data_IF_923643336304
#
_entry.id   IF_923643336304
#
_cell.length_a   1.000
_cell.length_b   1.000
_cell.length_c   1.000
_cell.angle_alpha   90.00
_cell.angle_beta   90.00
_cell.angle_gamma   90.00
#
_symmetry.space_group_name_H-M   'P 1'
#
loop_
_entity.id
_entity.type
_entity.pdbx_description
1 polymer ?
#
# COMPACT_ATOMS: atom_id res chain seq x y z
N UNK A 1 3.12 -21.37 26.82
CA UNK A 1 2.64 -22.30 28.27
C UNK A 1 2.54 -21.42 29.45
N UNK A 2 3.75 -20.41 29.98
CA UNK A 2 3.99 -20.20 31.42
C UNK A 2 2.65 -19.26 31.01
N UNK A 3 2.30 -17.98 30.25
CA UNK A 3 1.91 -17.32 30.15
C UNK A 3 -0.04 -17.72 29.98
N UNK A 4 -0.11 -18.88 29.83
CA UNK A 4 -1.59 -19.38 29.44
C UNK A 4 -1.87 -20.15 30.90
N UNK A 5 -0.56 -20.56 32.03
CA UNK A 5 -1.15 -21.20 33.13
C UNK A 5 -0.87 -19.91 34.41
N UNK A 6 -0.31 -18.23 33.97
CA UNK A 6 -0.73 -16.89 34.69
C UNK A 6 -1.65 -16.58 34.53
N UNK A 7 -2.14 -16.62 33.20
CA UNK A 7 -3.52 -16.31 32.93
C UNK A 7 -4.73 -16.89 33.75
N UNK A 8 -4.82 -18.17 33.72
CA UNK A 8 -5.37 -18.92 34.53
C UNK A 8 -5.38 -19.12 35.58
N UNK A 9 -4.41 -18.80 36.96
CA UNK A 9 -4.38 -18.46 37.76
C UNK A 9 -4.77 -17.08 38.34
N UNK A 10 -4.13 -16.23 37.13
CA UNK A 10 -4.55 -14.49 37.63
C UNK A 10 -6.06 -14.33 37.43
N UNK A 11 -7.38 -15.48 36.72
CA UNK A 11 -8.39 -15.14 36.59
C UNK A 11 -9.43 -15.92 37.09
N UNK A 12 -8.62 -16.89 38.26
CA UNK A 12 -9.26 -17.39 39.17
C UNK A 12 -9.72 -19.03 38.76
N UNK A 13 -9.12 -19.58 37.76
CA UNK A 13 -9.64 -20.78 37.25
C UNK A 13 -8.46 -21.55 37.61
N UNK A 14 -8.44 -21.92 38.82
CA UNK A 14 -7.82 -23.03 39.68
C UNK A 14 -7.61 -24.50 39.09
N UNK A 15 -8.48 -24.78 39.04
CA UNK A 15 -8.70 -26.31 39.00
C UNK A 15 -7.99 -26.66 37.29
N UNK A 16 -7.61 -25.33 36.42
CA UNK A 16 -7.60 -25.33 34.66
C UNK A 16 -5.97 -25.17 35.18
N UNK A 17 -5.79 -23.87 35.74
CA UNK A 17 -4.38 -24.16 36.16
C UNK A 17 -3.82 -25.21 36.66
N UNK A 18 -4.14 -25.93 37.78
CA UNK A 18 -3.40 -27.48 38.33
C UNK A 18 -3.65 -28.22 37.45
N UNK A 19 -4.42 -28.48 36.91
CA UNK A 19 -4.25 -29.27 35.35
C UNK A 19 -3.42 -29.22 34.82
N UNK A 20 -3.09 -28.05 33.84
CA UNK A 20 -2.64 -27.83 32.92
C UNK A 20 -1.28 -27.37 33.30
N UNK A 21 -0.71 -27.23 34.16
CA UNK A 21 0.15 -27.07 35.06
C UNK A 21 1.48 -28.73 34.99
N UNK A 22 0.44 -29.35 35.33
CA UNK A 22 1.12 -30.75 35.35
C UNK A 22 1.11 -31.29 34.18
N UNK A 23 0.18 -31.16 33.05
CA UNK A 23 0.46 -31.49 32.17
C UNK A 23 1.29 -30.55 31.28
N UNK A 24 1.39 -29.63 31.30
CA UNK A 24 2.47 -28.68 30.61
C UNK A 24 4.11 -28.91 31.13
N UNK A 25 4.78 -29.99 32.31
CA UNK A 25 5.00 -29.64 33.25
C UNK A 25 6.22 -28.28 33.55
N UNK A 26 5.35 -27.71 34.11
CA UNK A 26 5.73 -26.06 34.63
C UNK A 26 6.49 -26.30 35.76
N UNK A 27 7.33 -25.99 35.95
CA UNK A 27 7.85 -25.94 37.66
C UNK A 27 7.71 -24.23 37.99
N UNK A 28 7.50 -24.26 38.96
CA UNK A 28 7.33 -23.16 39.90
C UNK A 28 8.50 -22.48 40.17
N UNK A 29 8.48 -21.05 39.59
CA UNK A 29 9.60 -20.60 39.26
C UNK A 29 8.76 -18.51 39.22
N UNK A 30 8.96 -18.26 40.81
CA UNK A 30 8.47 -16.74 41.29
C UNK A 30 8.25 -15.71 40.38
N UNK A 31 10.28 -15.37 40.03
CA UNK A 31 10.83 -14.69 39.28
C UNK A 31 10.25 -14.73 37.46
N UNK A 32 10.46 -15.98 37.36
CA UNK A 32 9.74 -16.39 35.37
C UNK A 32 8.29 -16.10 35.32
N UNK A 33 7.22 -16.27 36.80
CA UNK A 33 5.57 -15.86 37.07
C UNK A 33 5.30 -14.53 36.82
N UNK A 34 6.50 -13.56 37.62
CA UNK A 34 6.11 -12.31 37.16
C UNK A 34 6.59 -11.59 35.96
N UNK A 35 7.41 -12.09 35.14
CA UNK A 35 7.45 -11.72 33.79
C UNK A 35 6.69 -12.32 32.99
N UNK A 36 5.59 -13.15 33.52
CA UNK A 36 4.21 -13.63 32.39
C UNK A 36 2.87 -13.00 33.01
N UNK A 37 3.16 -12.36 33.89
CA UNK A 37 1.77 -11.54 34.51
C UNK A 37 0.97 -11.01 33.92
N UNK A 38 -0.04 -11.09 33.21
CA UNK A 38 -0.97 -10.54 32.25
C UNK A 38 -0.02 -10.49 30.69
N UNK A 39 0.99 -11.29 30.49
CA UNK A 39 1.24 -11.22 29.18
C UNK A 39 0.30 -11.28 28.25
N UNK A 40 -0.33 -12.35 28.06
CA UNK A 40 -1.20 -13.34 27.60
C UNK A 40 -2.50 -12.16 26.58
N UNK A 41 -3.35 -11.65 28.08
CA UNK A 41 -3.48 -10.51 27.50
C UNK A 41 -3.57 -9.29 27.00
N UNK A 42 -1.79 -8.38 27.05
CA UNK A 42 -1.53 -8.08 27.02
C UNK A 42 -1.16 -8.27 25.26
N UNK A 43 -0.66 -9.70 24.89
CA UNK A 43 -0.62 -9.78 23.54
C UNK A 43 -1.66 -10.03 22.75
N UNK A 44 -2.94 -10.62 22.89
CA UNK A 44 -4.05 -10.92 22.74
C UNK A 44 -4.45 -9.27 22.28
N UNK A 45 -4.63 -8.53 23.00
CA UNK A 45 -4.86 -7.16 22.30
C UNK A 45 -3.61 -6.10 22.32
N UNK A 46 -2.82 -6.23 21.87
CA UNK A 46 -1.66 -5.63 20.59
C UNK A 46 -1.80 -6.71 19.37
N UNK A 47 -1.84 -8.07 19.27
CA UNK A 47 -2.07 -8.64 17.45
C UNK A 47 -3.20 -8.00 17.14
N UNK A 48 -4.64 -7.69 17.93
CA UNK A 48 -5.56 -7.58 17.29
C UNK A 48 -5.25 -6.32 16.88
N UNK A 49 -4.63 -5.60 17.67
CA UNK A 49 -4.37 -3.97 17.60
C UNK A 49 -3.49 -3.88 16.06
N UNK A 50 -2.29 -4.58 16.58
CA UNK A 50 -0.85 -5.00 15.00
C UNK A 50 -2.37 -5.38 13.44
N UNK A 51 -3.16 -6.40 13.49
CA UNK A 51 -3.54 -6.93 12.51
C UNK A 51 -4.55 -5.37 12.23
N UNK A 52 -5.19 -4.99 12.56
CA UNK A 52 -6.03 -3.72 12.27
C UNK A 52 -4.93 -2.63 11.53
N UNK A 53 -4.37 -2.85 12.52
CA UNK A 53 -3.11 -1.86 11.52
C UNK A 53 -2.48 -2.05 10.41
N UNK A 54 -2.45 -3.12 10.20
CA UNK A 54 -1.84 -3.77 8.83
C UNK A 54 -2.78 -4.15 7.79
N UNK A 55 -3.56 -4.38 8.54
CA UNK A 55 -4.96 -4.37 7.32
C UNK A 55 -5.05 -2.86 6.89
N UNK A 56 -4.91 -1.80 7.34
CA UNK A 56 -5.64 -0.30 7.66
C UNK A 56 -4.12 0.27 6.01
N UNK A 57 -2.88 -0.36 6.40
CA UNK A 57 -1.80 -0.20 5.84
C UNK A 57 -1.87 -0.82 4.25
N UNK A 58 -2.15 -1.94 4.14
CA UNK A 58 -2.50 -2.60 3.39
C UNK A 58 -3.66 -1.93 2.27
N UNK A 59 -4.22 -1.90 2.82
CA UNK A 59 -5.57 -1.00 1.75
C UNK A 59 -4.93 0.91 1.16
N UNK A 60 -4.43 1.16 2.47
CA UNK A 60 -3.74 2.88 2.09
C UNK A 60 -2.81 2.36 0.98
N UNK A 61 -2.03 1.13 0.84
CA UNK A 61 -1.10 0.93 0.01
C UNK A 61 -1.76 0.24 -1.31
N UNK A 62 -2.83 -0.25 -1.22
CA UNK A 62 -3.57 -0.73 -2.76
C UNK A 62 -3.63 0.65 -3.30
N UNK A 63 -5.04 1.51 -2.68
CA UNK A 63 -5.17 2.74 -3.00
C UNK A 63 -4.30 3.38 -3.62
N UNK A 64 -3.36 3.70 -2.66
CA UNK A 64 -2.11 4.25 -3.58
C UNK A 64 -0.79 4.01 -5.09
N UNK A 65 -1.43 2.77 -4.90
CA UNK A 65 -0.61 1.90 -6.08
C UNK A 65 -1.92 1.78 -7.55
N UNK A 66 -2.94 2.09 -7.14
CA UNK A 66 -4.35 2.02 -8.13
C UNK A 66 -3.96 3.46 -8.29
N UNK A 67 -3.74 4.65 -7.92
CA UNK A 67 -3.54 5.96 -8.02
C UNK A 67 -2.36 6.26 -8.73
N UNK A 68 -0.80 5.03 -8.62
CA UNK A 68 -0.18 5.47 -9.66
C UNK A 68 -0.34 4.94 -10.92
N UNK A 69 -0.57 3.31 -10.57
CA UNK A 69 -1.18 2.92 -12.03
C UNK A 69 -2.13 3.36 -12.69
N UNK A 70 -3.26 3.73 -12.64
CA UNK A 70 -3.88 4.79 -13.74
C UNK A 70 -3.70 5.95 -13.38
N UNK A 71 -2.52 6.50 -12.77
CA UNK A 71 -2.51 7.76 -12.56
C UNK A 71 -3.55 8.97 -11.86
N UNK A 72 -4.58 8.51 -10.74
CA UNK A 72 -5.37 9.01 -9.94
C UNK A 72 -6.99 8.54 -10.38
N UNK A 73 -7.78 8.71 -9.87
CA UNK A 73 -9.04 8.49 -10.14
C UNK A 73 -9.53 8.76 -11.80
N UNK A 74 -9.86 7.86 -12.09
CA UNK A 74 -10.40 7.52 -13.84
C UNK A 74 -11.70 8.55 -13.51
N UNK A 75 -11.88 8.78 -14.39
CA UNK A 75 -13.17 10.25 -14.85
C UNK A 75 -13.84 10.79 -13.62
N UNK A 76 -12.98 11.30 -12.78
CA UNK A 76 -14.06 12.77 -12.28
C UNK A 76 -13.34 13.90 -11.72
N UNK A 77 -13.12 14.87 -12.50
CA UNK A 77 -12.93 16.22 -12.32
C UNK A 77 -11.17 16.42 -12.08
N UNK A 78 -10.21 16.37 -12.67
CA UNK A 78 -9.14 16.72 -12.39
C UNK A 78 -9.10 18.10 -13.09
N UNK A 79 -8.79 18.90 -12.74
CA UNK A 79 -8.29 20.55 -13.37
C UNK A 79 -7.76 20.27 -14.40
N UNK A 80 -7.67 20.56 -15.64
CA UNK A 80 -6.63 20.57 -16.97
C UNK A 80 -5.28 20.62 -16.68
N UNK A 81 -4.75 21.59 -15.57
CA UNK A 81 -3.41 21.87 -14.69
C UNK A 81 -2.80 20.54 -14.10
N UNK A 82 -3.34 19.27 -14.19
CA UNK A 82 -2.63 18.54 -13.51
C UNK A 82 -2.80 17.55 -14.39
N UNK A 83 -3.47 17.34 -15.71
CA UNK A 83 -2.97 16.33 -16.57
C UNK A 83 -1.70 15.72 -16.77
N UNK A 84 -1.44 14.65 -17.02
CA UNK A 84 -0.07 14.43 -17.22
C UNK A 84 -0.25 13.43 -18.34
N UNK A 85 0.57 13.57 -19.68
CA UNK A 85 -0.36 12.65 -20.70
C UNK A 85 0.15 11.07 -20.43
N UNK A 86 -0.20 10.34 -21.13
CA UNK A 86 0.16 8.24 -20.53
C UNK A 86 0.05 8.01 -22.18
N UNK A 87 0.76 7.00 -21.71
CA UNK A 87 0.24 6.22 -22.97
C UNK A 87 -1.16 4.99 -22.95
N UNK A 88 -2.19 4.71 -23.89
CA UNK A 88 -1.75 5.08 -24.93
C UNK A 88 -1.73 6.47 -25.86
N UNK A 89 -1.07 6.93 -26.85
CA UNK A 89 -0.89 7.49 -27.35
C UNK A 89 -2.50 8.22 -27.67
N UNK A 90 -3.42 9.68 -27.43
CA UNK A 90 -4.41 9.72 -28.12
C UNK A 90 -4.71 9.63 -29.74
N UNK A 91 -3.34 10.09 -30.21
CA UNK A 91 -2.89 10.53 -31.88
C UNK A 91 -1.80 10.37 -32.25
N UNK A 92 -1.48 9.60 -32.98
CA UNK A 92 -0.43 9.34 -33.58
C UNK A 92 -0.33 9.90 -34.98
N UNK A 93 0.44 10.82 -35.52
CA UNK A 93 0.29 11.35 -36.93
C UNK A 93 1.74 11.03 -37.58
N UNK A 94 1.24 10.65 -38.96
CA UNK A 94 1.95 10.24 -39.85
C UNK A 94 2.70 11.23 -40.90
N UNK A 95 3.22 11.03 -41.84
CA UNK A 95 3.33 11.82 -43.23
C UNK A 95 4.72 12.31 -43.71
N UNK A 96 5.98 12.43 -42.31
CA UNK A 96 7.51 12.99 -42.96
C UNK A 96 8.18 10.96 -43.55
N UNK A 97 8.76 11.17 -44.40
CA UNK A 97 9.68 10.64 -44.67
C UNK A 97 10.90 9.98 -44.19
N UNK A 98 11.60 10.58 -42.98
CA UNK A 98 12.72 10.77 -42.46
C UNK A 98 12.01 11.15 -41.00
N UNK A 99 13.27 11.12 -39.54
CA UNK A 99 13.08 11.03 -38.70
C UNK A 99 12.44 12.62 -38.15
N UNK A 100 11.66 13.14 -37.18
CA UNK A 100 11.06 14.63 -37.05
C UNK A 100 12.35 14.42 -36.25
N UNK A 101 12.24 15.91 -36.37
CA UNK A 101 13.81 16.94 -35.56
C UNK A 101 13.36 18.10 -34.72
N UNK A 102 12.13 18.26 -34.79
CA UNK A 102 11.32 19.56 -34.17
C UNK A 102 9.60 19.40 -34.42
N UNK A 103 9.18 19.44 -33.20
CA UNK A 103 7.57 19.68 -33.07
C UNK A 103 7.57 21.57 -32.48
N UNK A 104 6.79 22.01 -32.85
CA UNK A 104 6.34 22.86 -31.86
C UNK A 104 4.47 23.29 -32.00
N UNK A 105 4.45 23.82 -30.94
CA UNK A 105 2.88 24.41 -30.74
C UNK A 105 2.56 25.67 -31.18
N UNK A 106 1.81 26.09 -32.10
CA UNK A 106 1.12 27.36 -32.53
C UNK A 106 0.84 27.76 -31.02
N UNK A 107 0.98 29.09 -30.32
CA UNK A 107 0.87 29.75 -29.20
C UNK A 107 -0.70 30.11 -29.00
N UNK A 108 -1.12 30.48 -30.26
CA UNK A 108 -2.62 30.57 -30.35
C UNK A 108 -3.70 29.79 -31.42
N UNK A 109 -3.44 29.40 -32.22
CA UNK A 109 -4.03 28.64 -33.23
C UNK A 109 -3.99 26.87 -32.65
N UNK A 110 -5.00 26.13 -32.81
CA UNK A 110 -4.89 24.78 -32.06
C UNK A 110 -4.14 23.74 -33.31
N UNK A 111 -2.65 24.29 -33.75
CA UNK A 111 -2.14 23.78 -35.30
C UNK A 111 -0.77 23.30 -34.10
N UNK A 112 -0.37 22.31 -34.77
CA UNK A 112 1.39 21.95 -34.32
C UNK A 112 1.94 22.18 -35.69
N UNK A 113 3.56 22.43 -35.40
CA UNK A 113 4.07 22.31 -36.78
C UNK A 113 5.31 21.23 -36.10
N UNK A 114 5.81 20.54 -37.35
CA UNK A 114 6.82 19.19 -37.38
C UNK A 114 7.57 20.19 -38.51
N UNK A 115 8.83 19.63 -38.32
CA UNK A 115 10.34 19.56 -38.98
C UNK A 115 10.68 18.42 -38.97
N UNK A 116 11.21 18.15 -40.29
CA UNK A 116 12.00 16.72 -40.28
C UNK A 116 13.49 16.69 -41.08
N UNK A 117 14.35 15.84 -41.33
CA UNK A 117 15.86 15.61 -42.08
C UNK A 117 14.95 15.19 -43.77
N UNK A 118 13.58 15.03 -44.05
CA UNK A 118 13.16 14.61 -45.24
C UNK A 118 13.02 16.59 -45.90
N UNK A 119 13.58 17.27 -45.85
CA UNK A 119 13.96 19.49 -45.82
C UNK A 119 12.26 19.32 -45.82
N UNK A 120 11.49 19.29 -45.30
CA UNK A 120 9.88 19.62 -45.18
C UNK A 120 9.32 19.58 -43.91
N UNK A 121 8.55 21.31 -43.45
CA UNK A 121 7.86 21.26 -42.83
C UNK A 121 6.41 21.15 -42.81
N UNK A 122 5.71 20.40 -41.78
CA UNK A 122 3.89 20.42 -41.93
C UNK A 122 3.34 21.03 -40.99
N UNK A 123 2.05 21.00 -41.07
CA UNK A 123 1.39 21.79 -40.16
C UNK A 123 0.29 20.44 -40.09
N UNK A 124 -0.48 20.88 -38.72
CA UNK A 124 -1.46 19.48 -38.43
C UNK A 124 -2.44 20.50 -37.40
#
# INVERSE_FOLDING_TARGET
>A
NRAIADYLRSNGYEEAYSVFKKEAELDMNEELDKKYAGLLEKKWTSVIRLQKKVMELESKLNEAKEEITLGGPVALKRDPKEWIPRPPERYALSGHRSPVTRVIFHPVFSVIVSASEDATIKVR
#
